data_IF_160498522785
#
_entry.id   IF_160498522785
#
_cell.length_a   1.000
_cell.length_b   1.000
_cell.length_c   1.000
_cell.angle_alpha   90.00
_cell.angle_beta   90.00
_cell.angle_gamma   90.00
#
_symmetry.space_group_name_H-M   'P 1'
#
loop_
_entity.id
_entity.type
_entity.pdbx_description
1 polymer ?
#
# COMPACT_ATOMS: atom_id res chain seq x y z
N UNK A 1 -16.83 13.04 -5.78
CA UNK A 1 -16.59 13.77 -7.19
C UNK A 1 -17.05 13.15 -8.75
N UNK A 2 -17.75 11.80 -8.42
CA UNK A 2 -18.30 10.95 -9.64
C UNK A 2 -19.17 11.30 -9.68
N UNK A 3 -20.68 11.92 -8.63
CA UNK A 3 -21.31 11.98 -9.01
C UNK A 3 -21.89 13.35 -9.28
N UNK A 4 -20.91 14.27 -9.11
CA UNK A 4 -21.37 15.75 -9.88
C UNK A 4 -20.51 15.62 -10.77
N UNK A 5 -19.51 14.63 -11.48
CA UNK A 5 -19.28 14.35 -12.54
C UNK A 5 -20.50 14.07 -13.59
N UNK A 6 -21.34 12.78 -13.15
CA UNK A 6 -22.47 12.65 -13.82
C UNK A 6 -23.41 13.53 -13.90
N UNK A 7 -23.69 13.89 -13.02
CA UNK A 7 -24.69 15.05 -13.08
C UNK A 7 -24.22 16.31 -14.23
N UNK A 8 -22.93 17.17 -13.87
CA UNK A 8 -22.19 17.66 -15.09
C UNK A 8 -22.69 17.03 -16.72
N UNK A 9 -22.08 16.02 -16.70
CA UNK A 9 -22.88 14.86 -17.81
C UNK A 9 -23.88 14.79 -18.64
N UNK A 10 -25.23 14.54 -17.44
CA UNK A 10 -26.39 14.06 -18.07
C UNK A 10 -27.09 15.94 -18.23
N UNK A 11 -26.44 17.14 -17.40
CA UNK A 11 -26.82 18.19 -18.18
C UNK A 11 -26.62 19.31 -19.11
N UNK A 12 -25.30 18.65 -19.90
CA UNK A 12 -24.46 18.72 -20.69
C UNK A 12 -25.27 18.05 -22.00
N UNK A 13 -25.52 16.59 -22.05
CA UNK A 13 -25.85 16.05 -22.58
C UNK A 13 -27.61 16.68 -23.05
N UNK A 14 -27.78 17.04 -22.11
CA UNK A 14 -29.88 17.81 -22.05
C UNK A 14 -29.40 19.47 -22.83
N UNK A 15 -28.47 20.05 -23.00
CA UNK A 15 -27.98 21.59 -23.43
C UNK A 15 -27.77 21.23 -24.70
N UNK A 16 -27.35 19.64 -25.44
CA UNK A 16 -26.89 19.52 -26.67
C UNK A 16 -28.10 19.89 -27.07
N UNK A 17 -29.14 18.36 -26.75
CA UNK A 17 -30.21 18.10 -27.18
C UNK A 17 -31.31 18.99 -27.19
N UNK A 18 -31.18 20.38 -26.27
CA UNK A 18 -32.38 21.25 -26.66
C UNK A 18 -31.97 22.48 -27.79
N UNK A 19 -30.25 22.17 -28.32
CA UNK A 19 -29.99 22.61 -29.29
C UNK A 19 -29.47 24.18 -29.06
N UNK A 20 -29.12 23.79 -27.90
CA UNK A 20 -28.35 25.65 -27.11
C UNK A 20 -27.14 25.75 -27.00
N UNK A 21 -26.38 24.79 -27.43
CA UNK A 21 -24.95 24.19 -27.55
C UNK A 21 -24.43 23.68 -28.70
N UNK A 22 -23.30 23.84 -29.68
CA UNK A 22 -23.16 22.62 -30.16
C UNK A 22 -22.01 22.17 -30.04
N UNK A 23 -21.85 20.54 -30.34
CA UNK A 23 -21.37 20.13 -29.52
C UNK A 23 -19.88 19.89 -29.59
N UNK A 24 -19.25 20.98 -30.85
CA UNK A 24 -18.33 21.28 -30.73
C UNK A 24 -17.46 22.50 -29.98
N UNK A 25 -18.09 22.83 -29.55
CA UNK A 25 -17.83 23.69 -28.11
C UNK A 25 -17.62 23.70 -27.18
N UNK A 26 -18.21 22.74 -26.62
CA UNK A 26 -17.88 21.75 -25.51
C UNK A 26 -16.68 21.31 -25.26
N UNK A 27 -15.94 21.57 -24.18
CA UNK A 27 -14.98 20.86 -22.96
C UNK A 27 -15.76 19.38 -23.06
N UNK A 28 -14.49 18.58 -23.56
CA UNK A 28 -15.05 17.06 -23.32
C UNK A 28 -15.13 16.59 -22.02
N UNK A 29 -16.65 16.10 -21.20
CA UNK A 29 -16.86 15.81 -19.59
C UNK A 29 -15.63 14.61 -19.25
N UNK A 30 -15.16 15.29 -18.03
CA UNK A 30 -14.74 14.36 -17.04
C UNK A 30 -14.99 12.94 -17.50
N UNK A 31 -14.25 11.92 -18.14
CA UNK A 31 -14.54 10.62 -18.63
C UNK A 31 -14.68 9.85 -17.54
N UNK A 32 -16.40 9.12 -17.48
CA UNK A 32 -15.76 8.09 -16.95
C UNK A 32 -15.15 6.81 -16.51
N UNK A 33 -14.36 7.03 -17.49
CA UNK A 33 -13.55 6.10 -17.70
C UNK A 33 -11.90 6.19 -16.74
N UNK A 34 -11.87 7.40 -16.66
CA UNK A 34 -10.76 8.42 -15.34
C UNK A 34 -11.35 7.96 -13.80
N UNK A 35 -12.70 8.01 -14.15
CA UNK A 35 -13.23 7.35 -12.24
C UNK A 35 -12.99 5.88 -12.09
N UNK A 36 -13.49 5.14 -13.49
CA UNK A 36 -13.19 4.02 -13.57
C UNK A 36 -11.89 3.19 -13.02
N UNK A 37 -10.54 4.04 -13.69
CA UNK A 37 -9.58 3.58 -14.16
C UNK A 37 -8.67 4.11 -12.36
N UNK A 38 -9.30 5.14 -11.85
CA UNK A 38 -9.29 5.29 -10.10
C UNK A 38 -9.45 4.37 -9.42
N UNK A 39 -10.65 3.77 -9.61
CA UNK A 39 -11.28 2.82 -9.13
C UNK A 39 -10.79 1.41 -8.64
N UNK A 40 -9.92 0.91 -10.35
CA UNK A 40 -9.16 -0.53 -10.25
C UNK A 40 -8.02 -0.30 -9.57
N UNK A 41 -7.37 1.28 -10.00
CA UNK A 41 -5.92 1.93 -8.55
C UNK A 41 -6.00 1.18 -7.91
N UNK A 42 -7.33 2.16 -7.21
CA UNK A 42 -7.22 1.93 -5.62
C UNK A 42 -7.55 0.04 -5.05
N UNK A 43 -8.41 -0.79 -5.73
CA UNK A 43 -8.31 -1.92 -5.45
C UNK A 43 -6.73 -2.54 -5.88
N UNK A 44 -6.17 -2.42 -6.96
CA UNK A 44 -4.89 -2.89 -6.96
C UNK A 44 -4.03 -2.68 -5.65
N UNK A 45 -4.06 -1.40 -5.32
CA UNK A 45 -3.29 -1.15 -4.05
C UNK A 45 -3.65 -1.90 -2.66
N UNK A 46 -5.33 -1.57 -2.16
CA UNK A 46 -5.60 -2.45 -1.63
C UNK A 46 -5.32 -3.97 -1.30
N UNK A 47 -5.09 -5.08 -2.79
CA UNK A 47 -4.68 -6.47 -2.54
C UNK A 47 -3.18 -6.19 -2.29
N UNK A 48 -2.43 -5.49 -2.95
CA UNK A 48 -1.15 -4.95 -2.27
C UNK A 48 -0.76 -5.25 -1.12
N UNK A 49 -1.27 -4.27 -0.38
CA UNK A 49 -1.47 -3.96 0.93
C UNK A 49 -1.75 -5.42 1.69
N UNK A 50 -2.89 -6.00 1.62
CA UNK A 50 -3.50 -6.80 2.03
C UNK A 50 -2.58 -7.76 1.59
N UNK A 51 -1.87 -8.22 0.61
CA UNK A 51 -0.86 -9.17 0.43
C UNK A 51 0.21 -8.76 1.46
N UNK A 52 1.13 -7.64 1.19
CA UNK A 52 2.26 -7.37 2.39
C UNK A 52 1.98 -7.72 3.72
N UNK A 53 0.61 -7.57 4.18
CA UNK A 53 -0.04 -7.44 5.52
C UNK A 53 0.29 -9.01 5.89
N UNK A 54 -0.03 -9.65 5.25
CA UNK A 54 0.12 -11.17 5.42
C UNK A 54 1.63 -11.63 5.40
N UNK A 55 2.28 -11.27 4.70
CA UNK A 55 4.27 -11.24 4.43
C UNK A 55 4.39 -11.05 5.87
N UNK A 56 4.25 -9.71 6.53
CA UNK A 56 4.83 -9.20 7.33
C UNK A 56 4.30 -9.86 8.97
N UNK A 57 2.86 -10.80 8.70
CA UNK A 57 2.57 -11.18 9.50
C UNK A 57 3.37 -12.87 9.86
N UNK A 58 3.42 -13.22 8.72
CA UNK A 58 4.10 -14.55 8.64
C UNK A 58 5.68 -14.54 9.04
N UNK A 59 6.15 -13.45 8.57
CA UNK A 59 7.75 -13.00 9.45
C UNK A 59 7.72 -12.36 10.70
N UNK A 60 7.08 -11.86 11.58
CA UNK A 60 6.70 -11.90 12.94
C UNK A 60 6.72 -13.16 13.15
N UNK A 61 5.58 -14.16 12.67
CA UNK A 61 5.95 -15.11 13.43
C UNK A 61 6.70 -16.53 13.22
N UNK A 62 7.04 -16.43 11.90
CA UNK A 62 8.33 -17.21 12.17
C UNK A 62 9.93 -16.35 12.97
N UNK A 63 9.76 -15.47 12.96
CA UNK A 63 10.88 -14.02 14.22
C UNK A 63 10.56 -15.09 15.49
N UNK A 64 9.64 -14.73 15.76
CA UNK A 64 9.26 -15.68 17.10
C UNK A 64 9.89 -17.13 17.11
N UNK A 65 9.29 -17.95 16.13
CA UNK A 65 9.40 -19.31 16.14
C UNK A 65 10.82 -19.99 15.97
N UNK A 66 11.59 -19.11 15.38
CA UNK A 66 13.14 -19.41 14.88
C UNK A 66 14.11 -18.53 15.85
N UNK A 67 13.93 -17.50 16.24
CA UNK A 67 14.54 -16.89 17.41
C UNK A 67 13.90 -16.69 18.59
N UNK A 68 14.64 -17.58 19.31
CA UNK A 68 14.44 -17.57 20.68
C UNK A 68 14.51 -16.20 21.81
N UNK A 69 14.83 -15.33 21.41
CA UNK A 69 15.38 -13.65 21.66
C UNK A 69 14.30 -12.80 21.70
N UNK A 70 13.88 -11.87 22.40
CA UNK A 70 13.11 -10.81 21.94
C UNK A 70 13.49 -9.87 20.85
N UNK A 71 12.58 -8.92 19.91
CA UNK A 71 13.80 -7.59 19.27
C UNK A 71 13.15 -6.61 19.45
N UNK A 72 13.48 -5.90 19.98
CA UNK A 72 13.41 -4.08 20.08
C UNK A 72 13.51 -3.74 18.84
N UNK A 73 12.04 -3.53 17.72
CA UNK A 73 12.39 -3.21 16.31
C UNK A 73 12.65 -2.09 16.03
N UNK A 74 12.07 -0.87 17.14
CA UNK A 74 11.98 0.52 16.92
C UNK A 74 13.47 0.90 17.29
N UNK A 75 14.18 0.16 18.02
CA UNK A 75 15.89 0.45 19.04
C UNK A 75 17.14 0.16 17.41
N UNK A 76 17.66 1.28 17.77
CA UNK A 76 18.96 1.12 17.23
C UNK A 76 19.87 0.97 17.16
N UNK A 77 19.85 2.06 18.87
CA UNK A 77 21.03 2.35 19.54
C UNK A 77 21.40 1.23 20.85
N UNK A 78 22.95 0.84 21.35
CA UNK A 78 23.11 -0.16 22.07
C UNK A 78 22.76 0.24 22.71
N UNK A 79 22.02 -0.79 23.67
CA UNK A 79 21.72 -0.49 25.22
C UNK A 79 22.91 -0.57 26.00
N UNK A 80 23.53 0.47 27.06
CA UNK A 80 24.02 0.35 28.16
C UNK A 80 23.29 -0.91 29.17
N UNK A 81 24.28 -1.95 29.65
CA UNK A 81 23.57 -3.46 30.48
C UNK A 81 22.60 -3.83 29.66
N UNK A 82 22.49 -4.40 28.49
CA UNK A 82 21.91 -5.06 27.94
C UNK A 82 21.43 -6.49 28.63
N UNK A 83 20.35 -6.49 28.64
CA UNK A 83 19.87 -7.74 29.01
C UNK A 83 19.87 -8.85 28.00
N UNK A 84 20.68 -9.95 27.89
CA UNK A 84 21.26 -10.91 27.12
C UNK A 84 19.80 -11.69 26.21
N UNK A 85 18.63 -11.11 26.75
CA UNK A 85 17.40 -11.79 26.16
C UNK A 85 17.29 -11.15 25.07
N UNK A 86 17.02 -9.68 24.53
CA UNK A 86 16.68 -8.69 23.56
C UNK A 86 17.88 -8.13 22.97
N UNK A 87 17.56 -8.61 21.68
CA UNK A 87 18.22 -8.35 20.29
C UNK A 87 17.22 -6.71 19.98
N UNK A 88 18.59 -5.92 19.72
CA UNK A 88 18.58 -4.64 18.66
C UNK A 88 18.17 -4.96 17.82
N UNK A 89 17.27 -4.06 16.83
CA UNK A 89 16.55 -4.13 15.26
C UNK A 89 18.10 -4.71 14.05
N UNK A 90 19.20 -3.44 14.47
CA UNK A 90 20.64 -4.07 13.72
C UNK A 90 21.12 -5.37 14.17
N UNK A 91 20.94 -6.06 15.65
CA UNK A 91 21.67 -7.11 15.58
C UNK A 91 20.55 -8.25 15.46
N UNK A 92 19.62 -8.27 15.40
CA UNK A 92 18.54 -8.80 14.94
C UNK A 92 19.21 -9.17 13.52
N UNK A 93 19.02 -8.21 12.26
CA UNK A 93 19.29 -7.68 11.03
C UNK A 93 21.05 -9.21 10.93
N UNK A 94 21.35 -8.67 11.43
CA UNK A 94 23.13 -9.34 11.64
C UNK A 94 22.59 -10.79 11.76
N UNK A 95 22.15 -10.98 12.84
CA UNK A 95 21.79 -12.72 12.85
C UNK A 95 20.97 -13.22 12.02
N UNK A 96 19.65 -12.91 11.53
CA UNK A 96 19.38 -13.22 10.30
C UNK A 96 20.09 -13.96 9.20
N UNK A 97 20.99 -12.70 8.65
CA UNK A 97 21.75 -12.61 7.51
C UNK A 97 22.90 -13.91 8.37
N UNK A 98 23.56 -13.90 8.96
CA UNK A 98 24.27 -14.91 9.29
C UNK A 98 23.59 -16.26 9.01
N UNK A 99 22.29 -16.80 9.69
CA UNK A 99 21.56 -18.21 9.32
C UNK A 99 21.27 -18.11 7.95
N UNK A 100 20.92 -17.25 6.97
CA UNK A 100 20.45 -17.50 5.68
C UNK A 100 21.89 -17.78 5.14
N UNK A 101 23.07 -16.80 5.44
CA UNK A 101 24.27 -17.19 4.51
C UNK A 101 24.68 -18.68 5.22
N UNK A 102 24.56 -18.98 5.87
CA UNK A 102 24.87 -20.51 6.82
C UNK A 102 24.27 -21.90 5.98
N UNK A 103 22.22 -21.69 5.73
CA UNK A 103 21.95 -22.28 4.95
C UNK A 103 21.69 -22.33 3.48
N UNK A 104 22.59 -21.29 2.76
CA UNK A 104 22.83 -21.48 1.51
C UNK A 104 24.67 -21.59 1.21
N UNK A 105 24.89 -22.33 1.61
CA UNK A 105 26.14 -22.89 1.81
C UNK A 105 26.05 -24.31 1.41
#
# INVERSE_FOLDING_TARGET
>A
VTLKNAAHALHQNSQVDVGTVKSVDMAPPPRFDKSMEEFYSICDQIELHLKTSIECMNQGASSQRYLPLAVAATRTELIPNQDMNILTYPQYLSTVRAQVLWVSQ
#
